data_IF_217795747711
#
_entry.id   IF_217795747711
#
_cell.length_a   1.000
_cell.length_b   1.000
_cell.length_c   1.000
_cell.angle_alpha   90.00
_cell.angle_beta   90.00
_cell.angle_gamma   90.00
#
_symmetry.space_group_name_H-M   'P 1'
#
loop_
_entity.id
_entity.type
_entity.pdbx_description
1 polymer ?
#
# COMPACT_ATOMS: atom_id res chain seq x y z
N UNK A 1 24.49 6.46 -7.01
CA UNK A 1 24.63 8.04 -6.91
C UNK A 1 23.41 8.48 -6.20
N UNK A 2 23.17 8.91 -5.10
CA UNK A 2 22.32 9.60 -4.15
C UNK A 2 22.04 10.81 -4.39
N UNK A 3 21.43 10.98 -5.71
CA UNK A 3 20.74 12.47 -6.13
C UNK A 3 19.42 13.07 -6.33
N UNK A 4 18.67 12.54 -5.27
CA UNK A 4 17.24 13.45 -5.10
C UNK A 4 17.46 15.00 -4.84
N UNK A 5 18.46 15.71 -5.12
CA UNK A 5 18.51 17.09 -5.04
C UNK A 5 17.52 18.44 -5.74
N UNK A 6 16.91 17.59 -7.01
CA UNK A 6 16.62 18.84 -8.01
C UNK A 6 14.64 18.25 -8.65
N UNK A 7 14.36 16.64 -7.77
CA UNK A 7 12.96 16.40 -8.36
C UNK A 7 12.29 16.97 -7.55
N UNK A 8 11.08 17.16 -8.31
CA UNK A 8 9.79 17.75 -7.74
C UNK A 8 8.79 16.72 -8.03
N UNK A 9 8.23 15.81 -6.95
CA UNK A 9 7.63 14.64 -7.31
C UNK A 9 5.77 15.96 -6.82
N UNK A 10 4.89 15.71 -7.98
CA UNK A 10 3.97 15.83 -8.35
C UNK A 10 3.07 14.68 -8.37
N UNK A 11 2.24 14.47 -7.16
CA UNK A 11 0.95 13.33 -6.92
C UNK A 11 -0.43 14.15 -7.21
N UNK A 12 -0.53 13.40 -8.08
CA UNK A 12 -2.20 13.73 -8.74
C UNK A 12 -3.24 12.66 -7.89
N UNK A 13 -4.10 13.18 -7.38
CA UNK A 13 -4.84 12.37 -7.01
C UNK A 13 -6.21 12.92 -7.57
N UNK A 14 -7.39 11.73 -8.00
CA UNK A 14 -8.50 12.21 -8.46
C UNK A 14 -8.72 12.00 -10.06
N UNK A 15 -7.35 11.86 -10.70
CA UNK A 15 -6.95 11.77 -12.03
C UNK A 15 -8.04 10.56 -12.72
N UNK A 16 -9.32 10.57 -13.38
CA UNK A 16 -10.16 10.06 -14.11
C UNK A 16 -9.11 8.84 -15.09
N UNK A 17 -9.14 7.48 -15.38
CA UNK A 17 -8.74 6.63 -16.11
C UNK A 17 -8.48 7.33 -17.87
N UNK A 18 -9.57 8.07 -18.48
CA UNK A 18 -9.81 8.64 -19.75
C UNK A 18 -8.89 10.43 -19.67
N UNK A 19 -8.42 10.92 -18.40
CA UNK A 19 -7.64 12.04 -18.90
C UNK A 19 -5.78 11.81 -18.51
N UNK A 20 -5.82 10.74 -18.31
CA UNK A 20 -4.18 10.18 -17.62
C UNK A 20 -3.64 10.16 -19.41
N UNK A 21 -4.14 9.77 -19.59
CA UNK A 21 -3.43 9.52 -21.84
C UNK A 21 -2.56 10.92 -22.11
N UNK A 22 -4.39 11.70 -22.06
CA UNK A 22 -4.22 13.50 -21.98
C UNK A 22 -2.54 13.98 -21.13
N UNK A 23 -2.76 13.79 -20.24
CA UNK A 23 -2.23 14.64 -19.06
C UNK A 23 -0.54 13.93 -19.93
N UNK A 24 -0.43 12.58 -19.76
CA UNK A 24 1.29 12.08 -20.26
C UNK A 24 1.51 12.46 -21.35
N UNK A 25 0.29 12.91 -22.65
CA UNK A 25 0.85 13.11 -24.05
C UNK A 25 1.44 14.40 -23.96
N UNK A 26 0.16 15.84 -23.09
CA UNK A 26 0.91 17.06 -22.73
C UNK A 26 2.33 16.90 -21.84
N UNK A 27 2.02 16.16 -21.08
CA UNK A 27 3.99 16.74 -20.17
C UNK A 27 4.89 15.74 -21.25
N UNK A 28 4.67 15.15 -22.76
CA UNK A 28 5.56 14.92 -23.85
C UNK A 28 6.59 13.24 -22.69
N UNK A 29 5.65 12.56 -22.13
CA UNK A 29 5.96 11.04 -21.71
C UNK A 29 6.49 10.67 -22.67
N UNK A 30 8.03 9.79 -22.37
CA UNK A 30 7.63 8.78 -24.06
C UNK A 30 7.48 7.48 -23.80
N UNK A 31 7.32 7.06 -22.86
CA UNK A 31 6.63 5.66 -22.92
C UNK A 31 5.42 5.43 -23.44
N UNK A 32 5.14 4.24 -23.43
CA UNK A 32 3.89 3.47 -23.91
C UNK A 32 2.50 3.84 -23.16
N UNK A 33 1.96 4.78 -23.75
CA UNK A 33 1.04 5.59 -22.63
C UNK A 33 -0.39 4.35 -23.03
N UNK A 34 -0.02 3.96 -23.80
CA UNK A 34 -1.67 2.97 -23.57
C UNK A 34 -1.44 1.63 -22.33
N UNK A 35 -0.25 0.68 -22.57
CA UNK A 35 0.07 0.11 -21.43
C UNK A 35 0.21 1.03 -20.03
N UNK A 36 0.69 1.97 -19.59
CA UNK A 36 0.42 2.48 -18.48
C UNK A 36 -1.46 2.89 -17.72
N UNK A 37 -1.54 3.52 -19.39
CA UNK A 37 -2.97 3.57 -18.78
C UNK A 37 -3.65 2.12 -18.69
N UNK A 38 -3.41 1.27 -19.32
CA UNK A 38 -4.45 0.07 -18.78
C UNK A 38 -3.97 -0.38 -17.36
N UNK A 39 -2.57 -0.23 -16.66
CA UNK A 39 -2.90 -0.54 -15.33
C UNK A 39 -3.23 0.13 -14.72
N UNK A 40 -3.41 1.45 -14.97
CA UNK A 40 -4.10 2.71 -14.15
C UNK A 40 -5.23 2.60 -13.83
N UNK A 41 -6.18 1.88 -15.23
CA UNK A 41 -7.47 1.60 -15.21
C UNK A 41 -7.69 1.00 -14.77
N UNK A 42 -7.11 -0.72 -14.45
CA UNK A 42 -7.42 -1.54 -13.66
C UNK A 42 -7.19 -1.35 -12.15
N UNK A 43 -5.91 -0.47 -12.21
CA UNK A 43 -5.65 -0.24 -10.40
C UNK A 43 -7.51 0.57 -10.11
N UNK A 44 -7.34 1.51 -11.10
CA UNK A 44 -8.78 2.36 -10.40
C UNK A 44 -9.79 1.50 -9.90
N UNK A 45 -10.24 1.31 -11.02
CA UNK A 45 -11.68 -0.44 -10.63
C UNK A 45 -11.48 -0.90 -9.63
N UNK A 46 -10.49 -1.20 -9.43
CA UNK A 46 -10.16 -2.52 -8.14
C UNK A 46 -10.22 -1.62 -6.89
N UNK A 47 -9.08 -0.30 -6.76
CA UNK A 47 -8.70 -0.01 -5.71
C UNK A 47 -9.74 0.98 -4.94
N UNK A 48 -9.46 1.74 -3.89
CA UNK A 48 -10.45 3.28 -3.29
C UNK A 48 -9.74 4.35 -3.93
N UNK A 49 -8.41 4.44 -3.63
CA UNK A 49 -7.84 5.61 -4.15
C UNK A 49 -6.20 5.33 -4.68
N UNK A 50 -6.15 5.82 -6.16
CA UNK A 50 -5.09 5.58 -6.88
C UNK A 50 -4.81 6.79 -7.32
N UNK A 51 -3.45 7.02 -6.76
CA UNK A 51 -2.29 8.25 -6.89
C UNK A 51 -1.59 8.10 -8.61
N UNK A 52 -1.10 9.42 -8.61
CA UNK A 52 -0.44 8.94 -9.79
C UNK A 52 0.74 9.81 -9.37
N UNK A 53 2.02 9.65 -9.41
CA UNK A 53 3.69 10.10 -8.57
C UNK A 53 4.10 10.52 -9.80
N UNK A 54 4.21 11.81 -10.45
CA UNK A 54 5.10 11.96 -11.62
C UNK A 54 6.07 12.64 -11.01
N UNK A 55 7.46 12.95 -11.53
CA UNK A 55 8.79 13.55 -11.37
C UNK A 55 9.33 14.32 -11.75
N UNK A 56 8.82 15.45 -11.63
CA UNK A 56 9.93 16.75 -12.56
C UNK A 56 11.08 17.01 -12.37
N UNK A 57 11.95 16.58 -13.50
CA UNK A 57 13.43 17.51 -12.81
C UNK A 57 13.88 18.37 -14.08
N UNK A 58 14.22 19.44 -13.78
CA UNK A 58 14.57 21.16 -14.76
C UNK A 58 13.10 21.48 -16.18
N UNK A 59 12.14 20.69 -15.36
CA UNK A 59 10.43 20.90 -16.00
C UNK A 59 10.64 19.49 -16.71
N UNK A 60 11.47 18.99 -16.68
CA UNK A 60 10.91 17.39 -17.57
C UNK A 60 10.40 16.45 -17.06
N UNK A 61 9.27 15.69 -17.41
CA UNK A 61 8.94 14.40 -16.85
C UNK A 61 10.10 13.12 -16.71
N UNK A 62 10.26 12.55 -15.91
CA UNK A 62 11.14 11.78 -15.43
C UNK A 62 10.53 10.54 -16.72
N UNK A 63 11.14 9.81 -17.03
CA UNK A 63 10.51 8.36 -17.65
C UNK A 63 9.83 7.21 -16.71
N UNK A 64 9.74 7.16 -15.73
CA UNK A 64 8.79 6.58 -14.70
C UNK A 64 7.75 7.13 -14.16
N UNK A 65 6.77 6.29 -14.11
CA UNK A 65 5.28 7.00 -13.50
C UNK A 65 4.95 6.14 -12.15
N UNK A 66 4.90 6.67 -11.39
CA UNK A 66 4.37 5.78 -10.04
C UNK A 66 2.96 5.49 -10.33
N UNK A 67 2.29 4.56 -9.72
CA UNK A 67 0.96 4.52 -8.88
C UNK A 67 1.09 4.02 -7.62
N UNK A 68 0.66 4.88 -6.48
CA UNK A 68 0.13 4.28 -4.92
C UNK A 68 -0.91 4.04 -4.89
N UNK A 69 -1.49 2.87 -4.81
CA UNK A 69 -2.95 2.10 -4.57
C UNK A 69 -2.56 2.05 -3.18
N UNK A 70 -4.27 2.63 -2.95
CA UNK A 70 -4.64 2.09 -1.36
C UNK A 70 -6.00 1.42 -1.39
N UNK A 71 -6.29 0.54 -0.52
CA UNK A 71 -7.94 0.02 -0.27
C UNK A 71 -8.41 0.50 1.41
N UNK A 72 -8.94 1.43 1.85
CA UNK A 72 -9.43 1.44 3.03
C UNK A 72 -10.07 0.63 3.81
N UNK A 73 -9.91 0.77 5.13
CA UNK A 73 -10.57 -0.37 5.82
C UNK A 73 -11.39 0.16 6.46
N UNK A 74 -12.53 -1.06 7.36
CA UNK A 74 -12.44 -2.57 6.79
C UNK A 74 -12.51 -2.91 5.62
N UNK A 75 -11.33 -3.39 5.13
CA UNK A 75 -11.38 -3.73 3.43
C UNK A 75 -12.40 -4.85 3.12
N UNK A 76 -13.74 -4.33 2.35
CA UNK A 76 -14.32 -5.57 1.24
C UNK A 76 -13.41 -6.77 1.03
N UNK A 77 -13.58 -8.11 1.43
CA UNK A 77 -13.42 -9.56 0.84
C UNK A 77 -12.86 -9.22 -0.44
N UNK A 78 -11.81 -9.12 -1.27
CA UNK A 78 -11.10 -9.20 -2.58
C UNK A 78 -11.03 -8.26 -3.15
N UNK A 79 -10.74 -6.75 -2.48
CA UNK A 79 -10.23 -5.55 -3.47
C UNK A 79 -8.75 -6.06 -3.96
N UNK A 80 -8.24 -6.32 -2.71
CA UNK A 80 -6.74 -6.82 -2.94
C UNK A 80 -6.67 -8.25 -3.63
N UNK A 81 -7.28 -8.89 -3.70
CA UNK A 81 -7.40 -10.05 -4.55
C UNK A 81 -6.83 -9.49 -5.98
N UNK A 82 -8.00 -8.48 -6.36
CA UNK A 82 -8.16 -8.00 -7.86
C UNK A 82 -7.41 -7.70 -8.24
N UNK A 83 -6.31 -6.60 -7.58
CA UNK A 83 -4.96 -6.01 -7.65
C UNK A 83 -4.12 -6.86 -8.16
N UNK A 84 -3.64 -8.14 -6.52
CA UNK A 84 -2.77 -9.21 -6.97
C UNK A 84 -2.77 -9.64 -7.93
N UNK A 85 -3.89 -10.24 -8.39
CA UNK A 85 -4.38 -10.89 -9.38
C UNK A 85 -3.98 -10.20 -11.17
N UNK A 86 -4.21 -9.41 -10.76
CA UNK A 86 -3.67 -7.88 -12.16
C UNK A 86 -1.97 -7.82 -11.79
N UNK A 87 -1.43 -7.91 -10.58
CA UNK A 87 -0.06 -7.58 -10.28
C UNK A 87 0.51 -9.25 -11.19
N UNK A 88 0.03 -10.33 -10.67
CA UNK A 88 0.67 -11.42 -10.83
C UNK A 88 0.65 -12.01 -12.45
N UNK A 89 -1.03 -11.53 -13.13
CA UNK A 89 -1.27 -11.74 -14.49
C UNK A 89 0.26 -10.75 -14.71
N UNK A 90 0.58 -9.48 -15.09
CA UNK A 90 1.60 -9.02 -15.30
C UNK A 90 2.95 -9.71 -14.68
N UNK A 91 3.31 -10.03 -14.37
CA UNK A 91 4.74 -10.55 -13.50
C UNK A 91 4.92 -10.29 -12.58
N UNK A 92 4.39 -9.31 -12.21
CA UNK A 92 5.03 -8.32 -10.96
C UNK A 92 4.56 -8.83 -9.42
N UNK A 93 4.12 -9.89 -9.74
CA UNK A 93 3.66 -10.64 -8.29
C UNK A 93 4.04 -11.93 -8.63
N UNK A 94 5.20 -12.84 -7.49
CA UNK A 94 4.71 -14.10 -7.47
C UNK A 94 3.72 -14.71 -6.68
N UNK A 95 3.53 -16.01 -6.98
CA UNK A 95 2.19 -16.43 -5.88
C UNK A 95 2.73 -16.75 -4.98
N UNK A 96 3.57 -17.01 -4.59
CA UNK A 96 4.20 -17.22 -2.85
C UNK A 96 4.15 -15.52 -1.89
N UNK A 97 4.61 -14.48 -3.02
CA UNK A 97 4.77 -12.83 -2.37
C UNK A 97 2.91 -12.76 -2.19
N UNK A 98 1.83 -13.09 -3.07
CA UNK A 98 0.59 -12.87 -2.95
C UNK A 98 0.03 -13.48 -1.94
N UNK A 99 0.30 -15.10 -1.47
CA UNK A 99 -0.08 -15.77 -0.46
C UNK A 99 0.64 -15.03 0.64
N UNK A 100 1.70 -14.59 1.23
CA UNK A 100 2.33 -14.21 2.48
C UNK A 100 1.65 -12.51 2.48
N UNK A 101 1.30 -11.96 1.25
CA UNK A 101 0.23 -10.47 1.50
C UNK A 101 -1.25 -11.09 2.04
N UNK A 102 -1.38 -12.12 1.96
CA UNK A 102 -2.53 -12.43 2.36
C UNK A 102 -3.01 -13.42 3.97
N UNK A 103 -1.39 -13.33 4.48
CA UNK A 103 -1.27 -13.71 5.71
C UNK A 103 -1.48 -12.74 6.68
N UNK A 104 -0.66 -11.46 6.29
CA UNK A 104 -0.40 -10.11 7.34
C UNK A 104 -1.44 -9.67 7.81
N UNK A 105 -2.70 -9.65 7.24
CA UNK A 105 -3.76 -9.08 8.15
C UNK A 105 -3.98 -9.97 9.48
N UNK A 106 -3.85 -8.97 10.67
CA UNK A 106 -3.75 -9.37 12.15
C UNK A 106 -3.45 -8.92 13.04
N UNK A 107 -4.71 -8.57 14.34
CA UNK A 107 -4.72 -7.97 15.66
C UNK A 107 -4.09 -8.22 16.66
N UNK A 108 -3.37 -7.67 17.01
CA UNK A 108 -2.30 -8.26 17.91
C UNK A 108 -2.83 -7.50 19.51
N UNK A 109 -3.04 -8.28 20.46
CA UNK A 109 -3.29 -7.06 21.96
C UNK A 109 -1.71 -7.01 22.32
N UNK A 110 -1.42 -5.70 22.89
CA UNK A 110 -0.27 -4.60 23.26
C UNK A 110 0.03 -5.87 24.15
N UNK A 111 -0.77 -6.50 25.17
CA UNK A 111 -0.52 -7.50 26.83
C UNK A 111 -0.03 -9.02 26.09
N UNK A 112 -0.08 -9.33 25.07
CA UNK A 112 0.28 -10.50 24.61
C UNK A 112 1.83 -10.82 24.82
N UNK A 113 1.49 -12.00 25.85
CA UNK A 113 2.61 -12.27 26.16
C UNK A 113 3.76 -13.25 25.60
N UNK A 114 3.17 -13.64 24.03
CA UNK A 114 4.08 -13.99 23.06
C UNK A 114 4.64 -12.91 21.99
N UNK A 115 4.27 -11.72 22.01
CA UNK A 115 4.76 -10.49 21.97
C UNK A 115 5.03 -9.72 22.45
N UNK A 116 6.71 -9.81 23.11
CA UNK A 116 7.11 -9.15 24.24
C UNK A 116 7.48 -7.52 23.90
N UNK A 117 6.29 -6.36 23.96
CA UNK A 117 6.59 -4.73 23.55
C UNK A 117 7.35 -4.64 24.80
N UNK A 118 7.42 -3.63 24.43
CA UNK A 118 8.82 -2.51 24.94
C UNK A 118 7.50 -2.12 25.86
N UNK A 119 7.77 -2.04 27.62
CA UNK A 119 7.05 -1.66 28.42
C UNK A 119 6.31 0.12 28.22
N UNK A 120 7.46 0.46 27.95
CA UNK A 120 7.56 2.09 27.38
C UNK A 120 6.24 2.16 26.39
N UNK A 121 5.79 1.40 25.57
CA UNK A 121 4.76 1.22 24.07
C UNK A 121 3.82 0.80 24.71
N UNK A 122 3.67 0.14 25.97
CA UNK A 122 2.71 -0.35 26.38
C UNK A 122 1.80 1.00 27.41
N UNK A 123 2.78 1.21 28.68
CA UNK A 123 2.62 2.19 29.83
C UNK A 123 1.78 3.24 29.18
N UNK A 124 1.81 3.95 27.78
CA UNK A 124 0.93 4.94 27.51
C UNK A 124 -0.62 4.49 26.98
N UNK A 125 -0.44 3.16 26.96
CA UNK A 125 -1.56 2.13 25.76
C UNK A 125 -2.69 1.80 26.80
N UNK A 126 -1.85 1.99 28.25
CA UNK A 126 -2.91 1.68 29.50
C UNK A 126 -3.43 2.84 30.32
N UNK A 127 -3.50 4.22 29.67
CA UNK A 127 -4.16 5.36 30.10
C UNK A 127 -5.15 5.79 28.99
N UNK A 128 -5.52 4.82 28.32
CA UNK A 128 -6.50 5.15 27.35
C UNK A 128 -7.92 4.96 27.74
N UNK A 129 -8.83 4.88 26.77
CA UNK A 129 -9.96 5.11 27.03
C UNK A 129 -10.48 3.70 28.11
N UNK A 130 -11.43 4.24 29.52
CA UNK A 130 -11.32 2.86 30.28
C UNK A 130 -12.08 1.95 29.82
N UNK A 131 -12.92 1.63 28.58
CA UNK A 131 -13.58 0.78 28.29
C UNK A 131 -13.32 0.46 26.71
N UNK A 132 -12.04 0.64 26.67
CA UNK A 132 -10.82 0.30 25.20
C UNK A 132 -9.64 -0.43 25.93
N UNK A 133 -9.43 -1.68 24.77
CA UNK A 133 -8.19 -2.21 24.67
C UNK A 133 -7.26 -1.51 23.56
N UNK A 134 -5.74 -1.54 23.91
CA UNK A 134 -5.22 -1.00 22.88
C UNK A 134 -4.66 -2.80 22.15
N UNK A 135 -4.46 -2.40 21.20
CA UNK A 135 -4.62 -3.35 19.81
C UNK A 135 -3.79 -2.81 18.80
N UNK A 136 -3.00 -3.55 17.93
CA UNK A 136 -1.77 -3.17 16.96
C UNK A 136 -2.71 -3.85 15.70
N UNK A 137 -2.85 -3.35 14.79
CA UNK A 137 -3.59 -4.49 13.69
C UNK A 137 -2.03 -4.18 12.72
N UNK A 138 -1.66 -5.50 11.66
CA UNK A 138 -1.16 -5.50 10.78
C UNK A 138 -1.52 -5.49 9.18
N UNK A 139 -1.46 -4.98 8.37
CA UNK A 139 -2.00 -5.06 7.56
C UNK A 139 -1.33 -4.27 6.19
N UNK A 140 -1.37 -4.61 4.75
CA UNK A 140 -0.82 -4.03 3.88
C UNK A 140 -1.88 -2.99 4.12
N UNK A 141 -0.97 -1.99 4.24
CA UNK A 141 -0.81 -0.24 4.21
C UNK A 141 -1.49 -0.07 2.76
N UNK A 142 -0.53 0.05 1.59
CA UNK A 142 -0.57 0.08 -0.09
C UNK A 142 -0.16 -0.30 -0.32
N UNK A 143 -0.19 -0.48 -1.81
CA UNK A 143 0.98 -0.92 -3.31
C UNK A 143 1.77 0.33 -3.53
N UNK A 144 2.70 0.24 -4.08
CA UNK A 144 2.73 1.01 -5.10
C UNK A 144 3.56 0.15 -6.82
N UNK A 145 3.11 0.75 -7.58
CA UNK A 145 3.97 0.31 -9.10
C UNK A 145 4.29 1.42 -9.69
N UNK A 146 5.48 1.18 -10.01
CA UNK A 146 6.56 2.01 -11.02
C UNK A 146 6.75 1.24 -12.17
N UNK A 147 5.92 2.35 -12.96
CA UNK A 147 6.44 1.61 -14.75
C UNK A 147 7.32 2.79 -15.69
N UNK A 148 8.13 2.24 -16.39
CA UNK A 148 9.27 2.85 -16.91
C UNK A 148 8.78 2.90 -18.21
N UNK A 149 9.49 3.87 -18.96
CA UNK A 149 9.19 4.15 -20.52
C UNK A 149 9.38 3.35 -21.14
N UNK A 150 10.52 2.24 -21.02
CA UNK A 150 11.19 0.83 -21.66
C UNK A 150 10.12 0.48 -21.41
N UNK A 151 9.10 0.01 -20.65
CA UNK A 151 8.20 -0.88 -20.13
C UNK A 151 8.70 -1.34 -18.67
N UNK A 152 10.04 -1.70 -18.58
CA UNK A 152 10.12 -2.09 -17.15
C UNK A 152 9.51 -1.80 -16.09
N UNK A 153 8.63 -2.41 -15.35
CA UNK A 153 7.62 -2.38 -14.19
C UNK A 153 7.93 -2.99 -12.74
N UNK A 154 7.62 -2.48 -11.63
CA UNK A 154 8.06 -2.73 -10.53
C UNK A 154 7.31 -2.67 -9.39
N UNK A 155 6.29 -3.22 -9.09
CA UNK A 155 5.56 -3.40 -8.10
C UNK A 155 5.90 -3.64 -6.18
N UNK A 156 5.34 -3.02 -5.52
CA UNK A 156 6.31 -3.10 -4.06
C UNK A 156 4.81 -2.61 -2.87
N UNK A 157 4.86 -3.58 -2.02
CA UNK A 157 4.04 -3.58 -0.55
C UNK A 157 4.55 -3.07 0.41
N UNK A 158 3.53 -2.31 0.89
CA UNK A 158 3.83 -1.94 2.26
C UNK A 158 3.03 -1.71 3.25
N UNK A 159 3.77 -2.94 4.60
CA UNK A 159 2.77 -3.03 5.56
C UNK A 159 3.08 -2.24 6.65
N UNK A 160 1.82 -1.88 7.47
CA UNK A 160 1.57 -1.78 8.53
C UNK A 160 1.36 -2.06 9.32
N UNK A 161 2.01 -1.74 10.36
CA UNK A 161 1.29 -1.85 12.32
C UNK A 161 0.96 -0.94 12.83
N UNK A 162 -0.59 -0.35 12.85
CA UNK A 162 -1.02 0.72 13.64
C UNK A 162 -1.97 0.35 15.22
N UNK A 163 -1.47 1.11 15.54
CA UNK A 163 -1.86 1.51 17.16
C UNK A 163 -3.66 1.46 17.13
N UNK A 164 -4.46 0.71 17.80
CA UNK A 164 -5.94 1.57 17.69
C UNK A 164 -6.21 0.80 19.03
N UNK A 165 -7.64 1.45 19.23
CA UNK A 165 -8.27 1.04 20.40
C UNK A 165 -9.60 0.65 19.64
N UNK A 166 -9.56 -1.03 20.40
CA UNK A 166 -11.01 -1.44 20.43
C UNK A 166 -11.38 -1.66 21.56
N UNK A 167 -12.87 -0.51 21.08
CA UNK A 167 -13.97 -0.37 22.06
C UNK A 167 -14.94 -1.90 22.60
N UNK A 168 -15.37 -2.15 23.79
CA UNK A 168 -16.16 -3.43 23.77
C UNK A 168 -16.13 -4.78 25.24
N UNK A 169 -16.51 -5.08 25.54
CA UNK A 169 -16.76 -6.14 26.58
C UNK A 169 -15.91 -7.63 25.78
N UNK A 170 -14.55 -7.78 26.11
CA UNK A 170 -14.03 -8.87 26.41
C UNK A 170 -12.46 -9.11 25.32
N UNK A 171 -11.62 -9.59 26.10
CA UNK A 171 -10.20 -9.59 25.10
C UNK A 171 -10.47 -10.66 24.26
N UNK A 172 -10.02 -9.98 23.01
CA UNK A 172 -9.89 -10.70 21.67
C UNK A 172 -9.17 -11.92 21.74
N UNK A 173 -9.82 -13.31 21.25
CA UNK A 173 -9.40 -13.99 21.25
C UNK A 173 -8.14 -14.53 21.06
N UNK A 174 -7.31 -14.89 21.40
CA UNK A 174 -5.78 -15.08 21.23
C UNK A 174 -5.11 -15.62 19.68
N UNK A 175 -4.81 -14.76 18.59
CA UNK A 175 -4.64 -14.88 17.74
C UNK A 175 -3.32 -15.14 17.20
N UNK A 176 -2.86 -16.62 17.26
CA UNK A 176 -1.74 -16.45 16.99
C UNK A 176 -0.98 -16.18 15.42
N UNK A 177 0.45 -15.39 15.47
CA UNK A 177 0.75 -14.59 14.32
C UNK A 177 0.94 -16.15 13.76
N UNK A 178 1.20 -15.64 12.00
CA UNK A 178 2.05 -16.91 11.49
C UNK A 178 3.57 -16.72 11.71
N UNK A 179 3.81 -18.32 11.83
CA UNK A 179 4.93 -18.78 12.12
C UNK A 179 5.94 -17.99 10.94
N UNK A 180 6.90 -16.86 11.62
CA UNK A 180 7.78 -16.62 10.63
C UNK A 180 7.68 -14.71 10.76
N UNK A 181 6.65 -14.15 11.37
CA UNK A 181 6.74 -13.09 11.66
C UNK A 181 7.52 -12.49 12.81
N UNK A 182 8.45 -12.75 13.58
CA UNK A 182 8.75 -12.50 14.83
C UNK A 182 9.65 -10.83 14.44
N UNK A 183 8.89 -9.74 15.37
CA UNK A 183 9.39 -8.48 15.22
C UNK A 183 10.97 -8.78 16.25
#
# INVERSE_FOLDING_TARGET
MSGRGNAIRVNYRGISPADLPGLLGRLGWPGDVAAVSGHFAALVDAADRVTVGLDLVDGALRPSIGFEIFCDHPLPSGRWDRILDHLCRDGLCTAEKRAALGQIEATIAVDDAACPWPAAWILPTIRGPGDAWPMVRCHVSHLKLAVAADGVAQAKAYIAAEHHWQIGYGRPAEVTLPAGLSF
#
